data_IF_540002864787
#
_entry.id   IF_540002864787
#
_cell.length_a   1.000
_cell.length_b   1.000
_cell.length_c   1.000
_cell.angle_alpha   90.00
_cell.angle_beta   90.00
_cell.angle_gamma   90.00
#
_symmetry.space_group_name_H-M   'P 1'
#
loop_
_entity.id
_entity.type
_entity.pdbx_description
1 polymer ?
#
# COMPACT_ATOMS: atom_id res chain seq x y z
N UNK A 1 17.70 18.04 -0.81
CA UNK A 1 16.92 17.05 -1.39
C UNK A 1 15.72 17.14 -0.87
N UNK A 2 14.27 18.29 -1.52
CA UNK A 2 12.96 18.24 -1.14
C UNK A 2 12.72 17.11 -1.29
N UNK A 3 12.19 16.15 0.08
CA UNK A 3 11.32 15.32 -0.49
C UNK A 3 10.07 15.55 -0.57
N UNK A 4 9.38 15.86 -1.61
CA UNK A 4 8.39 16.70 -1.84
C UNK A 4 7.45 15.92 -2.12
N UNK A 5 7.52 14.47 -3.01
CA UNK A 5 6.69 13.45 -3.55
C UNK A 5 5.96 12.71 -2.51
N UNK A 6 5.22 12.41 -1.34
CA UNK A 6 4.74 11.36 -0.69
C UNK A 6 4.79 10.01 -1.10
N UNK A 7 4.99 9.83 -2.28
CA UNK A 7 5.09 8.36 -2.56
C UNK A 7 7.18 8.16 -2.47
N UNK A 8 7.97 9.12 -2.50
CA UNK A 8 9.14 9.08 -2.64
C UNK A 8 9.41 8.54 -1.33
N UNK A 9 8.85 8.91 -0.36
CA UNK A 9 8.87 8.71 1.56
C UNK A 9 9.19 7.21 1.74
N UNK A 10 8.03 6.56 1.64
CA UNK A 10 7.91 4.89 1.44
C UNK A 10 9.07 4.57 1.13
N UNK A 11 9.17 4.58 -0.47
CA UNK A 11 10.49 3.58 -0.91
C UNK A 11 11.47 4.15 -0.24
N UNK A 12 11.86 5.44 -0.08
CA UNK A 12 13.29 5.87 0.68
C UNK A 12 13.44 5.10 2.10
N UNK A 13 12.30 5.13 2.91
CA UNK A 13 12.33 4.41 4.31
C UNK A 13 12.54 2.90 4.04
N UNK A 14 11.87 2.13 3.04
CA UNK A 14 11.96 0.63 2.91
C UNK A 14 12.99 0.28 1.97
N UNK A 15 13.69 0.64 1.37
CA UNK A 15 15.14 0.26 0.88
C UNK A 15 16.24 0.92 2.11
N UNK A 16 16.18 1.69 2.84
CA UNK A 16 17.13 1.81 4.16
C UNK A 16 16.63 1.00 5.34
N UNK A 17 15.48 0.30 5.89
CA UNK A 17 15.51 -0.38 6.57
C UNK A 17 15.22 -1.55 6.75
N UNK A 18 14.73 -1.99 4.76
CA UNK A 18 14.20 -3.46 4.72
C UNK A 18 14.56 -4.60 5.43
N UNK A 19 15.78 -4.57 5.37
CA UNK A 19 16.45 -5.90 6.38
C UNK A 19 16.12 -6.09 7.76
N UNK A 20 15.29 -4.87 8.25
CA UNK A 20 14.93 -4.93 9.69
C UNK A 20 13.51 -5.73 9.89
N UNK A 21 12.48 -5.31 8.55
CA UNK A 21 11.39 -5.39 8.91
C UNK A 21 10.60 -6.74 8.63
N UNK A 22 9.77 -6.96 9.63
CA UNK A 22 9.81 -8.77 9.72
C UNK A 22 7.95 -8.71 9.57
N UNK A 23 7.32 -7.44 9.76
CA UNK A 23 6.24 -6.80 9.22
C UNK A 23 5.45 -5.95 8.60
N UNK A 24 5.02 -6.21 7.54
CA UNK A 24 4.19 -4.77 6.77
C UNK A 24 2.75 -4.97 6.42
N UNK A 25 2.39 -3.26 6.98
CA UNK A 25 0.83 -3.41 6.66
C UNK A 25 1.05 -2.11 5.53
N UNK A 26 -0.18 -3.14 4.24
CA UNK A 26 -0.06 -1.73 3.25
C UNK A 26 -1.72 -1.03 3.71
N UNK A 27 -1.27 0.37 3.27
CA UNK A 27 -2.39 1.56 3.61
C UNK A 27 -2.12 2.20 2.25
N UNK A 28 -3.23 2.95 2.51
CA UNK A 28 -3.28 4.29 0.82
C UNK A 28 -3.49 5.58 1.64
N UNK A 29 -2.97 6.58 0.94
CA UNK A 29 -2.87 7.74 1.32
C UNK A 29 -3.39 8.88 0.14
N UNK A 30 -4.42 9.30 0.43
CA UNK A 30 -4.11 10.79 -0.55
C UNK A 30 -5.08 12.17 0.14
N UNK A 31 -4.88 13.30 -0.59
CA UNK A 31 -5.42 14.50 0.10
C UNK A 31 -6.77 14.84 0.58
N UNK A 32 -7.47 13.78 -0.55
CA UNK A 32 -8.85 13.56 -1.05
C UNK A 32 -10.02 13.42 0.55
N UNK A 33 -9.38 12.10 1.04
CA UNK A 33 -9.65 11.16 1.55
C UNK A 33 -9.05 11.29 2.93
N UNK A 34 -7.44 11.26 3.22
CA UNK A 34 -6.71 11.02 4.44
C UNK A 34 -6.17 9.83 4.52
N UNK A 35 -6.03 8.81 5.36
CA UNK A 35 -6.00 8.02 5.42
C UNK A 35 -7.58 6.94 5.52
N UNK A 36 -8.43 7.30 4.74
CA UNK A 36 -9.58 6.40 4.75
C UNK A 36 -9.12 6.05 2.70
N UNK A 37 -8.37 5.19 2.20
CA UNK A 37 -8.46 5.24 1.12
C UNK A 37 -8.03 3.46 0.84
N UNK A 38 -8.70 2.63 0.24
CA UNK A 38 -8.33 1.69 -0.58
C UNK A 38 -6.84 1.41 -0.98
N UNK A 39 -6.02 0.75 -1.07
CA UNK A 39 -4.83 -0.10 -1.30
C UNK A 39 -4.98 -0.15 -2.95
N UNK A 40 -4.21 0.90 -3.54
CA UNK A 40 -4.27 1.33 -5.12
C UNK A 40 -4.81 2.70 -5.73
N UNK A 41 -5.77 3.07 -4.75
CA UNK A 41 -6.36 4.21 -4.69
C UNK A 41 -5.96 5.46 -4.33
N UNK A 42 -4.64 5.29 -3.75
CA UNK A 42 -3.93 6.76 -3.12
C UNK A 42 -2.67 7.18 -3.63
N UNK A 43 -1.91 7.30 -2.97
CA UNK A 43 -0.63 8.08 -3.60
C UNK A 43 0.85 7.57 -3.86
N UNK A 44 0.87 6.17 -2.76
CA UNK A 44 1.65 5.17 -2.89
C UNK A 44 1.70 4.28 -4.04
N UNK A 45 3.34 4.51 -4.18
CA UNK A 45 3.86 3.77 -5.52
C UNK A 45 3.75 2.28 -5.00
N UNK A 46 2.93 1.49 -5.34
CA UNK A 46 3.01 -0.04 -5.35
C UNK A 46 3.43 -0.76 -5.55
N UNK A 47 3.95 -0.02 -7.23
CA UNK A 47 4.73 -1.20 -8.01
C UNK A 47 5.85 -0.98 -7.75
N UNK A 48 6.85 -0.02 -6.88
CA UNK A 48 7.96 0.12 -6.79
C UNK A 48 8.24 -0.74 -5.46
N UNK A 49 7.07 -0.11 -4.61
CA UNK A 49 6.54 -1.39 -3.19
C UNK A 49 7.77 -2.73 -3.37
N UNK A 50 6.23 -3.28 -5.03
CA UNK A 50 6.15 -4.46 -4.85
C UNK A 50 7.54 -5.10 -5.55
N UNK A 51 8.12 -3.99 -6.50
CA UNK A 51 9.63 -4.78 -6.84
C UNK A 51 10.61 -4.44 -5.67
N UNK A 52 11.18 -3.92 -4.53
CA UNK A 52 11.22 -3.88 -3.63
C UNK A 52 11.27 -5.46 -2.60
N UNK A 53 10.02 -5.63 -2.40
CA UNK A 53 9.44 -6.71 -1.93
C UNK A 53 9.95 -7.93 -2.39
N UNK A 54 9.96 -8.31 -3.88
CA UNK A 54 10.28 -9.43 -4.52
C UNK A 54 12.01 -9.13 -4.71
N UNK A 55 12.69 -8.34 -4.72
CA UNK A 55 13.86 -7.97 -5.30
C UNK A 55 14.81 -8.32 -3.63
N UNK A 56 14.53 -7.69 -2.66
CA UNK A 56 14.52 -7.76 -1.29
C UNK A 56 14.53 -9.45 -0.87
N UNK A 57 13.72 -10.20 -1.40
CA UNK A 57 13.26 -11.54 -0.19
C UNK A 57 12.61 -11.38 0.67
N UNK A 58 11.70 -10.70 0.55
CA UNK A 58 10.65 -10.79 1.95
C UNK A 58 9.82 -11.89 2.19
N UNK A 59 10.03 -13.20 2.94
CA UNK A 59 9.32 -13.92 3.39
C UNK A 59 8.12 -13.89 4.37
N UNK A 60 7.95 -11.99 4.79
CA UNK A 60 7.20 -11.70 6.15
C UNK A 60 5.30 -12.24 5.63
N UNK A 61 4.89 -11.91 6.68
CA UNK A 61 3.43 -11.06 6.57
C UNK A 61 3.17 -9.81 5.74
N UNK A 62 2.47 -9.91 4.93
CA UNK A 62 1.96 -8.49 4.18
C UNK A 62 0.53 -8.55 4.64
N UNK A 63 0.20 -7.72 5.51
CA UNK A 63 -1.26 -7.43 6.19
C UNK A 63 -2.13 -6.24 5.51
N UNK A 64 -3.24 -6.07 4.89
CA UNK A 64 -3.74 -5.46 4.71
C UNK A 64 -4.37 -4.11 5.69
N UNK A 65 -3.93 -2.82 5.83
CA UNK A 65 -4.73 -2.09 6.85
C UNK A 65 -5.96 -1.21 5.98
N UNK A 66 -7.09 -1.53 6.08
CA UNK A 66 -8.08 -0.38 5.51
C UNK A 66 -8.86 -0.01 6.76
N UNK A 67 -9.01 1.27 6.89
CA UNK A 67 -9.60 1.94 8.13
C UNK A 67 -9.98 3.32 7.85
N UNK A 68 -11.41 3.38 6.90
CA UNK A 68 -11.92 4.23 6.73
C UNK A 68 -13.23 4.04 5.88
N UNK A 69 -14.30 5.26 4.92
CA UNK A 69 -15.31 5.30 4.86
C UNK A 69 -15.28 5.60 3.62
N UNK A 70 -14.01 6.01 2.73
CA UNK A 70 -14.35 6.45 1.34
C UNK A 70 -15.02 5.48 0.34
N UNK A 71 -14.82 4.62 0.25
CA UNK A 71 -15.10 3.43 -0.76
C UNK A 71 -16.66 3.21 -0.21
N UNK A 72 -17.58 3.61 1.24
CA UNK A 72 -19.23 3.98 1.30
C UNK A 72 -19.47 4.89 0.61
N UNK A 73 -18.66 5.82 0.92
CA UNK A 73 -18.99 7.06 0.21
C UNK A 73 -19.72 7.72 -1.43
N UNK A 74 -18.41 6.21 -1.78
CA UNK A 74 -18.81 5.74 -3.48
C UNK A 74 -20.32 4.69 -3.51
N UNK A 75 -20.51 4.12 -2.44
CA UNK A 75 -21.77 3.28 -2.46
C UNK A 75 -20.80 1.66 -2.32
N UNK A 76 -19.73 1.72 -2.27
CA UNK A 76 -18.66 0.57 -2.40
C UNK A 76 -18.95 -0.15 -1.03
N UNK A 77 -19.37 -1.42 -0.73
CA UNK A 77 -19.27 -1.87 0.59
C UNK A 77 -17.40 -2.32 1.49
N UNK A 78 -17.18 -2.58 2.21
CA UNK A 78 -15.85 -2.80 3.26
C UNK A 78 -15.62 -4.00 2.17
N UNK A 79 -16.12 -5.22 2.10
CA UNK A 79 -15.73 -6.13 1.15
C UNK A 79 -15.28 -6.10 -0.07
N UNK A 80 -16.15 -4.90 -0.78
CA UNK A 80 -15.66 -4.85 -2.47
C UNK A 80 -14.14 -4.11 -2.35
N UNK A 81 -14.33 -2.88 -1.24
CA UNK A 81 -12.86 -2.37 -1.25
C UNK A 81 -11.68 -3.41 -0.94
N UNK A 82 -12.16 -4.49 -0.18
CA UNK A 82 -10.90 -5.52 0.28
C UNK A 82 -10.62 -6.36 -1.01
N UNK A 83 -11.80 -6.55 -1.46
CA UNK A 83 -12.05 -7.27 -2.96
C UNK A 83 -10.45 -6.83 -3.57
N UNK A 84 -10.68 -5.17 -3.86
CA UNK A 84 -10.50 -4.42 -4.64
C UNK A 84 -8.59 -4.82 -4.57
N UNK A 85 -8.02 -4.19 -2.92
CA UNK A 85 -7.71 -3.77 -2.83
C UNK A 85 -6.24 -5.64 -2.51
N UNK A 86 -7.15 -6.46 -2.28
CA UNK A 86 -6.14 -7.89 -2.42
C UNK A 86 -5.91 -8.40 -3.77
N UNK A 87 -6.97 -7.86 -5.06
CA UNK A 87 -6.62 -8.24 -6.40
C UNK A 87 -5.64 -7.58 -6.66
N UNK A 88 -5.51 -6.36 -6.46
CA UNK A 88 -4.78 -5.08 -6.99
C UNK A 88 -3.07 -5.79 -6.37
N UNK A 89 -3.14 -5.85 -5.22
CA UNK A 89 -1.91 -6.89 -4.53
C UNK A 89 -1.24 -7.99 -4.92
N UNK A 90 -2.54 -8.93 -5.29
CA UNK A 90 -2.13 -10.21 -5.96
C UNK A 90 -1.72 -9.96 -7.25
N UNK A 91 -2.07 -9.30 -8.11
CA UNK A 91 -1.26 -9.13 -9.47
C UNK A 91 -0.29 -8.85 -9.19
N UNK A 92 -0.03 -7.66 -8.31
CA UNK A 92 1.46 -6.58 -8.43
C UNK A 92 2.54 -8.02 -7.80
N UNK A 93 2.30 -8.76 -6.76
CA UNK A 93 3.07 -9.35 -6.61
C UNK A 93 3.39 -11.19 -7.21
N UNK A 94 2.36 -11.20 -7.95
CA UNK A 94 2.55 -12.18 -9.16
C UNK A 94 2.04 -13.76 -8.32
N UNK A 95 0.43 -13.61 -7.71
CA UNK A 95 -0.13 -15.01 -6.91
C UNK A 95 -1.32 -15.24 -7.11
#
# INVERSE_FOLDING_TARGET
>A
MEVDNPADRTLTFLSKHWHQIDFVEFKDWCEATDLDTPVSEGLCDYYAVFDLIKTGGYEGWLLIEQNGNAGLQEGRTPLDCARASRDFIRRGLGV
#
